data_IF_710612392030
#
_entry.id   IF_710612392030
#
_cell.length_a   1.000
_cell.length_b   1.000
_cell.length_c   1.000
_cell.angle_alpha   90.00
_cell.angle_beta   90.00
_cell.angle_gamma   90.00
#
_symmetry.space_group_name_H-M   'P 1'
#
loop_
_entity.id
_entity.type
_entity.pdbx_description
1 polymer ?
#
# COMPACT_ATOMS: atom_id res chain seq x y z
N UNK A 1 23.68 -12.55 -12.65
CA UNK A 1 23.24 -11.24 -13.30
C UNK A 1 21.90 -10.99 -12.95
N UNK A 2 21.08 -10.57 -12.03
CA UNK A 2 20.15 -10.05 -11.77
C UNK A 2 19.64 -9.08 -11.59
N UNK A 3 18.73 -8.81 -12.61
CA UNK A 3 18.32 -7.77 -13.18
C UNK A 3 17.33 -6.96 -11.93
N UNK A 4 17.97 -6.09 -10.99
CA UNK A 4 17.10 -4.94 -10.38
C UNK A 4 17.02 -3.55 -11.21
N UNK A 5 15.80 -3.58 -11.51
CA UNK A 5 15.36 -2.37 -12.46
C UNK A 5 13.46 -2.17 -12.90
N UNK A 6 13.02 -2.01 -12.77
CA UNK A 6 12.67 -0.70 -12.58
C UNK A 6 12.00 -0.05 -11.56
N UNK A 7 12.09 0.64 -10.20
CA UNK A 7 11.56 1.17 -9.55
C UNK A 7 11.76 2.70 -9.44
N UNK A 8 12.17 3.78 -10.36
CA UNK A 8 12.82 4.96 -9.85
C UNK A 8 11.86 5.45 -11.23
N UNK A 9 11.26 6.96 -11.01
CA UNK A 9 10.42 7.58 -11.59
C UNK A 9 9.49 8.55 -10.50
N UNK A 10 9.79 9.20 -9.21
CA UNK A 10 11.12 10.65 -9.15
C UNK A 10 11.11 10.58 -8.15
N UNK A 11 12.55 11.39 -7.69
CA UNK A 11 13.00 11.96 -6.51
C UNK A 11 12.39 13.14 -5.94
N UNK A 12 12.23 12.99 -5.03
CA UNK A 12 13.10 14.12 -3.73
C UNK A 12 12.24 15.73 -4.12
N UNK A 13 10.95 15.95 -2.84
CA UNK A 13 11.29 17.49 -2.66
C UNK A 13 10.97 17.40 -1.05
N UNK A 14 12.18 17.94 -0.29
CA UNK A 14 12.38 18.63 1.11
C UNK A 14 11.24 19.78 1.41
N UNK A 15 10.31 19.85 1.84
CA UNK A 15 9.47 20.92 2.39
C UNK A 15 9.63 20.65 3.86
N UNK A 16 10.13 21.89 5.05
CA UNK A 16 10.11 22.23 5.96
C UNK A 16 8.64 22.13 6.27
N UNK A 17 8.14 21.59 7.67
CA UNK A 17 6.35 21.19 8.04
C UNK A 17 6.90 22.59 8.96
N UNK A 18 6.81 23.38 8.69
CA UNK A 18 6.62 24.58 10.18
C UNK A 18 5.42 24.75 10.98
N UNK A 19 6.14 24.78 12.31
CA UNK A 19 4.87 24.82 13.97
C UNK A 19 3.89 25.30 13.39
N UNK A 20 2.77 24.66 13.45
CA UNK A 20 1.31 24.86 13.28
C UNK A 20 0.74 25.10 15.06
N UNK A 21 0.25 26.07 15.41
CA UNK A 21 -0.13 25.96 16.95
C UNK A 21 -1.05 24.93 17.44
N UNK A 22 -1.07 24.43 18.92
CA UNK A 22 -2.10 24.26 19.33
C UNK A 22 -3.79 24.22 19.02
N UNK A 23 -4.41 23.51 18.39
CA UNK A 23 -5.74 23.44 17.90
C UNK A 23 -6.43 22.72 19.54
N UNK A 24 -7.23 23.53 20.29
CA UNK A 24 -8.12 23.10 21.67
C UNK A 24 -8.88 22.08 21.46
N UNK A 25 -8.97 21.09 21.82
CA UNK A 25 -9.66 20.02 21.69
C UNK A 25 -11.00 20.37 21.67
N UNK A 26 -12.33 20.24 20.58
CA UNK A 26 -13.60 20.16 21.05
C UNK A 26 -13.89 19.03 21.58
N UNK A 27 -15.13 18.79 22.29
CA UNK A 27 -15.62 17.66 23.13
C UNK A 27 -16.56 17.02 21.93
N UNK A 28 -16.14 15.64 21.54
CA UNK A 28 -16.64 14.45 21.15
C UNK A 28 -18.77 15.16 20.98
N UNK A 29 -18.97 15.20 20.42
CA UNK A 29 -20.26 14.92 20.19
C UNK A 29 -20.53 13.99 19.65
N UNK A 30 -21.54 13.14 20.36
CA UNK A 30 -22.11 12.09 19.66
C UNK A 30 -22.92 11.94 18.58
N UNK A 31 -23.01 10.84 17.77
CA UNK A 31 -23.78 11.34 16.34
C UNK A 31 -24.96 11.42 16.55
N UNK A 32 -25.60 11.89 16.09
CA UNK A 32 -26.81 12.36 16.21
C UNK A 32 -27.93 11.28 16.15
N UNK A 33 -28.87 10.29 16.98
CA UNK A 33 -29.59 9.80 17.13
C UNK A 33 -30.47 9.24 15.47
N UNK A 34 -30.41 8.65 14.80
CA UNK A 34 -31.72 8.72 13.81
C UNK A 34 -33.01 9.66 13.87
N UNK A 35 -33.29 10.16 13.67
CA UNK A 35 -34.81 11.27 13.27
C UNK A 35 -35.89 9.90 12.40
N UNK A 36 -36.86 9.63 13.42
CA UNK A 36 -37.81 8.84 12.48
C UNK A 36 -38.43 9.51 11.06
N UNK A 37 -38.33 9.44 10.24
CA UNK A 37 -38.79 10.29 9.13
C UNK A 37 -38.08 10.30 7.92
N UNK A 38 -36.50 10.20 7.99
CA UNK A 38 -35.81 10.17 6.74
C UNK A 38 -36.30 9.83 5.24
N UNK A 39 -36.79 10.91 4.19
CA UNK A 39 -37.76 10.20 3.47
C UNK A 39 -36.62 9.00 2.48
N UNK A 40 -37.26 8.28 1.89
CA UNK A 40 -37.16 7.39 1.55
C UNK A 40 -36.02 7.62 0.22
N UNK A 41 -35.24 7.18 -0.75
CA UNK A 41 -34.83 8.00 -1.82
C UNK A 41 -35.81 7.41 -2.72
N UNK A 42 -36.25 8.31 -3.86
CA UNK A 42 -37.10 8.56 -4.70
C UNK A 42 -36.24 7.41 -5.62
N UNK A 43 -37.72 6.16 -5.64
CA UNK A 43 -37.07 5.03 -6.78
C UNK A 43 -36.78 5.40 -8.27
N UNK A 44 -35.69 5.21 -8.70
CA UNK A 44 -34.90 5.74 -10.06
C UNK A 44 -36.00 5.26 -11.19
N UNK A 45 -35.72 6.37 -11.88
CA UNK A 45 -36.95 6.80 -13.45
C UNK A 45 -36.30 5.42 -14.43
N UNK A 46 -37.08 5.44 -15.44
CA UNK A 46 -36.82 4.27 -16.24
C UNK A 46 -35.48 4.64 -17.31
N UNK A 47 -35.03 6.08 -17.34
CA UNK A 47 -33.79 7.23 -18.01
C UNK A 47 -32.87 6.90 -17.25
N UNK A 48 -32.98 7.10 -16.08
CA UNK A 48 -32.07 6.76 -14.87
C UNK A 48 -31.23 5.05 -15.04
N UNK A 49 -32.36 4.60 -14.99
CA UNK A 49 -31.83 2.89 -14.97
C UNK A 49 -31.27 2.57 -16.41
N UNK A 50 -31.35 2.92 -17.35
CA UNK A 50 -30.51 2.57 -18.91
C UNK A 50 -29.23 3.23 -18.39
N UNK A 51 -29.35 4.70 -18.37
CA UNK A 51 -27.88 4.92 -17.75
C UNK A 51 -27.05 4.37 -17.46
N UNK A 52 -27.71 3.59 -15.74
CA UNK A 52 -26.77 3.23 -15.14
C UNK A 52 -26.31 2.02 -15.84
N UNK A 53 -27.14 1.03 -16.21
CA UNK A 53 -26.78 0.52 -17.46
C UNK A 53 -25.79 0.37 -17.92
N UNK A 54 -26.02 1.47 -18.91
CA UNK A 54 -24.69 1.46 -19.97
C UNK A 54 -23.23 2.17 -19.08
N UNK A 55 -23.30 2.60 -17.90
CA UNK A 55 -22.68 3.27 -17.28
C UNK A 55 -21.88 1.56 -16.43
N UNK A 56 -22.05 1.23 -15.91
CA UNK A 56 -21.66 -0.22 -15.92
C UNK A 56 -21.59 -1.42 -16.88
N UNK A 57 -22.01 -1.42 -18.24
CA UNK A 57 -21.27 -1.78 -19.44
C UNK A 57 -19.99 -1.44 -19.53
N UNK A 58 -20.18 -0.16 -19.62
CA UNK A 58 -18.75 0.69 -19.59
C UNK A 58 -17.33 0.38 -19.10
N UNK A 59 -17.60 0.01 -17.96
CA UNK A 59 -16.97 -0.49 -16.40
C UNK A 59 -16.29 -1.94 -17.17
N UNK A 60 -17.48 -2.94 -17.12
CA UNK A 60 -16.90 -4.61 -17.98
C UNK A 60 -16.17 -4.10 -19.51
N UNK A 61 -16.34 -3.22 -20.61
CA UNK A 61 -15.90 -2.81 -21.64
C UNK A 61 -14.65 -2.34 -21.55
N UNK A 62 -14.12 -1.96 -20.40
CA UNK A 62 -12.94 -1.06 -19.78
C UNK A 62 -12.14 -2.82 -19.58
N UNK A 63 -12.47 -3.86 -18.57
CA UNK A 63 -11.55 -4.27 -18.18
C UNK A 63 -11.51 -5.26 -19.31
N UNK A 64 -12.66 -5.47 -20.24
CA UNK A 64 -11.99 -6.33 -21.59
C UNK A 64 -10.77 -5.63 -22.82
N UNK A 65 -10.88 -4.18 -22.62
CA UNK A 65 -10.18 -3.84 -23.38
C UNK A 65 -8.97 -4.25 -23.00
N UNK A 66 -8.63 -3.60 -21.60
CA UNK A 66 -7.31 -3.93 -20.83
C UNK A 66 -6.74 -5.08 -20.98
N UNK A 67 -7.52 -6.30 -20.51
CA UNK A 67 -7.15 -7.46 -20.94
C UNK A 67 -6.80 -8.26 -22.12
N UNK A 68 -7.46 -7.92 -23.31
CA UNK A 68 -7.29 -7.47 -24.86
C UNK A 68 -6.01 -6.76 -25.42
N UNK A 69 -5.61 -6.32 -24.36
CA UNK A 69 -4.35 -5.19 -24.79
C UNK A 69 -4.87 -3.95 -26.01
N UNK A 70 -6.17 -3.70 -25.84
CA UNK A 70 -6.72 -2.86 -26.80
C UNK A 70 -6.56 -1.31 -26.29
N UNK A 71 -5.60 -0.87 -26.07
CA UNK A 71 -5.70 0.68 -26.12
C UNK A 71 -6.33 1.51 -26.18
N UNK A 72 -6.61 1.72 -27.65
CA UNK A 72 -7.48 2.70 -28.08
C UNK A 72 -8.79 2.22 -27.76
N UNK A 73 -9.37 1.29 -27.10
CA UNK A 73 -10.66 1.00 -26.57
C UNK A 73 -10.73 1.78 -25.34
N UNK A 74 -9.46 1.53 -24.72
CA UNK A 74 -9.07 2.27 -23.27
C UNK A 74 -9.19 3.86 -23.90
N UNK A 75 -8.83 4.07 -24.25
CA UNK A 75 -8.64 5.70 -24.84
C UNK A 75 -9.76 6.21 -25.04
N UNK A 76 -10.78 5.82 -25.91
CA UNK A 76 -11.86 5.66 -26.38
C UNK A 76 -12.96 5.80 -24.73
N UNK A 77 -12.85 5.42 -23.66
CA UNK A 77 -13.31 5.87 -22.24
C UNK A 77 -13.14 6.69 -21.78
N UNK A 78 -11.94 7.72 -21.93
CA UNK A 78 -11.47 8.57 -21.22
C UNK A 78 -11.46 9.96 -22.06
N UNK A 79 -11.87 11.04 -21.50
CA UNK A 79 -12.31 12.28 -22.15
C UNK A 79 -11.24 12.80 -22.71
N UNK A 80 -10.82 14.31 -23.57
CA UNK A 80 -9.28 13.92 -24.11
C UNK A 80 -8.09 14.67 -22.72
N UNK A 81 -9.31 15.61 -21.39
CA UNK A 81 -8.53 16.33 -20.65
C UNK A 81 -8.98 15.79 -19.13
N UNK A 82 -9.07 14.03 -19.18
CA UNK A 82 -9.44 13.71 -17.92
C UNK A 82 -8.14 13.35 -17.18
N UNK A 83 -8.62 13.17 -15.88
CA UNK A 83 -7.29 13.19 -14.54
C UNK A 83 -7.65 12.07 -14.29
N UNK A 84 -6.56 11.27 -13.57
CA UNK A 84 -6.46 10.07 -13.09
C UNK A 84 -5.16 10.06 -11.78
N UNK A 85 -5.93 10.34 -10.94
CA UNK A 85 -5.29 10.23 -9.52
C UNK A 85 -4.53 9.05 -8.70
N UNK A 86 -3.70 8.50 -8.85
CA UNK A 86 -3.27 7.32 -8.54
C UNK A 86 -2.96 7.35 -7.34
N UNK A 87 -2.87 6.49 -5.96
CA UNK A 87 -2.38 5.50 -4.58
C UNK A 87 -1.08 6.42 -4.10
N UNK A 88 -0.26 6.07 -5.08
CA UNK A 88 1.29 6.71 -4.87
C UNK A 88 1.59 8.40 -5.29
N UNK A 89 0.06 8.71 -5.08
CA UNK A 89 0.23 10.41 -5.02
C UNK A 89 0.27 10.74 -6.56
N UNK A 90 0.53 9.81 -7.59
CA UNK A 90 1.05 10.54 -8.71
C UNK A 90 -0.58 11.41 -9.33
N UNK A 91 -0.45 12.26 -10.43
CA UNK A 91 -1.84 12.75 -11.26
C UNK A 91 -0.85 12.44 -12.45
N UNK A 92 -1.64 12.03 -13.70
CA UNK A 92 -1.83 11.63 -14.79
C UNK A 92 -3.06 12.62 -15.12
N UNK A 93 -2.48 13.60 -16.41
CA UNK A 93 -3.72 14.39 -17.50
C UNK A 93 -2.81 14.30 -18.78
N UNK A 94 -4.54 14.09 -19.48
CA UNK A 94 -5.16 14.10 -20.82
C UNK A 94 -5.00 12.51 -20.47
N UNK A 95 -6.05 11.56 -22.04
CA UNK A 95 -5.95 10.96 -22.39
C UNK A 95 -5.02 10.12 -22.69
N UNK A 96 -4.07 10.71 -23.73
CA UNK A 96 -2.99 10.56 -23.85
C UNK A 96 -2.05 9.79 -22.91
N UNK A 97 -1.94 10.40 -22.18
CA UNK A 97 -0.52 10.36 -20.90
C UNK A 97 -1.25 9.01 -20.19
N UNK A 98 -1.99 8.84 -19.92
CA UNK A 98 -3.15 8.10 -19.45
C UNK A 98 -2.78 6.90 -19.74
N UNK A 99 -3.26 6.33 -20.89
CA UNK A 99 -2.92 5.44 -22.11
C UNK A 99 -2.02 4.54 -22.15
N UNK A 100 -0.60 5.67 -22.09
CA UNK A 100 0.65 5.54 -22.52
C UNK A 100 1.28 4.86 -21.09
N UNK A 101 0.97 5.34 -20.05
CA UNK A 101 1.47 4.87 -18.74
C UNK A 101 0.68 3.58 -18.49
N UNK A 102 -0.50 3.16 -19.14
CA UNK A 102 -1.20 1.85 -19.05
C UNK A 102 -0.79 0.96 -19.90
N UNK A 103 0.24 1.42 -21.15
CA UNK A 103 0.45 0.79 -22.40
C UNK A 103 2.00 0.08 -21.85
N UNK A 104 2.81 1.26 -21.07
CA UNK A 104 4.28 1.10 -20.85
C UNK A 104 4.06 -0.18 -19.54
N UNK A 105 3.01 -0.09 -18.68
CA UNK A 105 2.75 -1.02 -17.35
C UNK A 105 2.08 -2.40 -18.00
N UNK A 106 1.25 -2.73 -18.97
CA UNK A 106 0.88 -3.75 -19.67
C UNK A 106 2.06 -4.72 -20.41
N UNK A 107 3.54 -3.46 -20.70
CA UNK A 107 4.37 -4.04 -21.72
C UNK A 107 5.47 -4.78 -20.41
N UNK A 108 5.42 -4.63 -19.29
CA UNK A 108 6.29 -5.21 -17.73
C UNK A 108 5.24 -6.45 -17.45
N UNK A 109 4.25 -6.06 -17.90
CA UNK A 109 3.20 -7.00 -16.93
C UNK A 109 2.51 -7.84 -18.18
N UNK A 110 3.31 -8.76 -19.02
CA UNK A 110 2.06 -9.12 -19.94
C UNK A 110 1.05 -10.46 -19.76
N UNK A 111 1.09 -10.60 -18.58
CA UNK A 111 0.22 -11.84 -17.77
C UNK A 111 -0.73 -10.72 -17.20
N UNK A 112 -0.42 -10.07 -16.78
CA UNK A 112 -1.69 -9.36 -16.19
C UNK A 112 -3.04 -9.17 -16.42
N UNK A 113 -3.94 -9.10 -15.60
CA UNK A 113 -5.75 -8.97 -16.34
C UNK A 113 -6.25 -8.58 -14.69
N UNK A 114 -7.23 -7.82 -15.29
CA UNK A 114 -8.17 -6.99 -14.65
C UNK A 114 -9.36 -7.66 -14.35
N UNK A 115 -9.86 -6.98 -13.27
CA UNK A 115 -11.68 -7.02 -13.05
C UNK A 115 -12.01 -5.80 -12.66
N UNK A 116 -13.16 -5.53 -12.58
CA UNK A 116 -14.01 -4.01 -12.28
C UNK A 116 -15.58 -4.49 -11.40
N UNK A 117 -15.55 -4.22 -10.80
CA UNK A 117 -16.96 -4.54 -9.90
C UNK A 117 -17.32 -2.96 -9.82
N UNK A 118 -18.59 -2.84 -10.10
CA UNK A 118 -18.99 -1.09 -9.98
C UNK A 118 -20.09 -1.24 -8.91
N UNK A 119 -19.69 -0.64 -7.48
CA UNK A 119 -20.72 -0.88 -6.14
C UNK A 119 -21.60 0.33 -6.19
N UNK A 120 -21.27 1.50 -6.48
CA UNK A 120 -22.38 2.06 -6.95
C UNK A 120 -22.41 3.50 -8.14
N UNK A 121 -23.58 3.70 -8.11
CA UNK A 121 -23.40 4.49 -9.50
C UNK A 121 -24.78 5.44 -9.06
N UNK A 122 -24.01 6.48 -8.80
CA UNK A 122 -25.05 7.85 -8.19
C UNK A 122 -24.90 8.84 -9.68
N UNK A 123 -26.51 8.94 -10.10
CA UNK A 123 -26.76 9.90 -11.29
C UNK A 123 -26.59 11.54 -10.85
N UNK A 124 -25.61 12.65 -11.36
CA UNK A 124 -25.74 13.86 -11.04
C UNK A 124 -26.67 14.67 -11.76
N UNK A 125 -27.15 13.91 -12.69
CA UNK A 125 -27.60 14.81 -13.58
C UNK A 125 -27.75 13.77 -14.78
N UNK A 126 -28.73 14.31 -16.17
CA UNK A 126 -28.70 13.09 -17.63
C UNK A 126 -27.50 12.91 -18.03
N UNK A 127 -26.11 13.92 -17.88
CA UNK A 127 -25.08 13.78 -18.59
C UNK A 127 -23.60 13.43 -17.76
N UNK A 128 -24.08 13.54 -16.62
CA UNK A 128 -23.13 13.21 -15.25
C UNK A 128 -23.47 12.46 -14.38
N UNK A 129 -22.08 11.50 -13.69
CA UNK A 129 -22.44 10.24 -12.70
C UNK A 129 -21.23 10.21 -11.97
N UNK A 130 -21.36 9.62 -10.97
CA UNK A 130 -20.38 9.23 -9.94
C UNK A 130 -20.40 8.13 -9.93
N UNK A 131 -19.39 7.00 -10.23
CA UNK A 131 -19.23 5.84 -9.86
C UNK A 131 -18.08 5.18 -8.87
N UNK A 132 -18.31 4.46 -7.74
CA UNK A 132 -17.52 3.99 -7.06
C UNK A 132 -17.41 2.13 -7.26
N UNK A 133 -16.40 1.78 -7.03
CA UNK A 133 -16.62 0.31 -7.40
C UNK A 133 -14.77 -0.46 -7.05
N UNK A 134 -14.59 -1.32 -7.47
CA UNK A 134 -13.40 -2.35 -7.08
C UNK A 134 -12.43 -2.78 -8.46
N UNK A 135 -11.36 -2.71 -8.80
CA UNK A 135 -10.68 -2.75 -9.66
C UNK A 135 -9.71 -3.88 -8.76
N UNK A 136 -9.57 -5.23 -9.44
CA UNK A 136 -8.48 -6.18 -9.11
C UNK A 136 -7.89 -6.78 -10.29
N UNK A 137 -6.97 -6.39 -10.13
CA UNK A 137 -5.67 -7.00 -11.06
C UNK A 137 -5.02 -8.49 -10.22
N UNK A 138 -4.47 -8.99 -11.77
CA UNK A 138 -3.93 -10.37 -11.08
C UNK A 138 -3.14 -10.65 -12.03
N UNK A 139 -1.75 -10.58 -11.66
CA UNK A 139 -0.71 -11.62 -12.30
C UNK A 139 -0.47 -12.22 -12.15
N UNK A 140 0.30 -13.52 -13.00
CA UNK A 140 1.10 -14.60 -12.65
C UNK A 140 2.48 -14.24 -11.80
N UNK A 141 2.90 -13.46 -11.71
CA UNK A 141 4.46 -13.07 -11.23
C UNK A 141 4.43 -12.65 -9.92
N UNK A 142 5.07 -12.37 -9.22
CA UNK A 142 5.71 -12.25 -7.95
C UNK A 142 4.50 -11.35 -6.53
N UNK A 143 3.66 -10.54 -7.41
CA UNK A 143 3.05 -9.62 -7.27
C UNK A 143 1.87 -10.16 -6.66
N UNK A 144 1.14 -11.31 -7.41
CA UNK A 144 -0.06 -11.64 -7.00
C UNK A 144 -1.58 -10.90 -7.32
N UNK A 145 -2.45 -11.12 -6.27
CA UNK A 145 -3.55 -10.00 -6.59
C UNK A 145 -3.68 -8.98 -6.11
N UNK A 146 -4.05 -8.12 -6.62
CA UNK A 146 -4.12 -6.44 -6.00
C UNK A 146 -5.25 -5.62 -6.38
N UNK A 147 -6.22 -4.86 -5.29
CA UNK A 147 -7.01 -4.65 -5.47
C UNK A 147 -6.98 -3.47 -4.95
N UNK A 148 -7.69 -2.40 -5.81
CA UNK A 148 -7.80 -0.86 -6.09
C UNK A 148 -9.67 -0.38 -6.19
N UNK A 149 -9.56 0.59 -4.83
CA UNK A 149 -10.74 1.31 -4.80
C UNK A 149 -10.91 2.33 -5.65
N UNK A 150 -12.29 2.48 -6.51
CA UNK A 150 -11.72 3.88 -7.35
C UNK A 150 -12.98 4.55 -6.61
N UNK A 151 -12.65 6.29 -7.16
CA UNK A 151 -14.24 6.59 -7.05
C UNK A 151 -14.25 7.83 -8.46
N UNK A 152 -15.11 7.58 -9.43
CA UNK A 152 -14.83 8.07 -10.90
C UNK A 152 -15.79 8.98 -11.02
N UNK A 153 -15.60 10.47 -11.54
CA UNK A 153 -16.53 11.27 -12.91
C UNK A 153 -16.58 10.72 -14.13
N UNK A 154 -18.26 10.30 -14.20
CA UNK A 154 -18.16 9.77 -15.89
C UNK A 154 -18.99 11.02 -16.58
N UNK A 155 -18.80 11.22 -17.97
CA UNK A 155 -19.42 12.29 -18.01
C UNK A 155 -20.25 11.58 -19.46
N UNK A 156 -21.30 12.31 -19.97
CA UNK A 156 -22.31 11.92 -21.53
C UNK A 156 -21.70 12.62 -22.35
N UNK A 157 -20.67 12.31 -23.31
CA UNK A 157 -19.63 12.85 -24.33
C UNK A 157 -19.76 12.36 -25.73
N UNK A 158 -21.22 12.73 -26.73
CA UNK A 158 -21.21 12.27 -27.79
C UNK A 158 -21.88 10.92 -27.90
N UNK A 159 -22.77 10.93 -26.84
CA UNK A 159 -23.40 9.67 -26.48
C UNK A 159 -22.44 8.62 -25.24
N UNK A 160 -21.56 8.66 -25.46
CA UNK A 160 -20.81 7.85 -24.28
C UNK A 160 -20.10 8.29 -22.91
N UNK A 161 -20.51 7.66 -22.36
CA UNK A 161 -20.05 7.26 -20.88
C UNK A 161 -18.40 7.38 -20.71
N UNK A 162 -18.15 8.78 -20.92
CA UNK A 162 -16.63 8.91 -20.71
C UNK A 162 -16.11 9.40 -19.01
N UNK A 163 -14.82 8.34 -18.89
CA UNK A 163 -14.57 8.80 -17.84
C UNK A 163 -13.44 10.72 -18.18
N UNK A 164 -13.79 11.86 -16.67
CA UNK A 164 -13.51 13.04 -16.83
C UNK A 164 -12.23 12.66 -15.49
N UNK A 165 -12.80 12.31 -14.76
CA UNK A 165 -11.97 12.36 -13.24
C UNK A 165 -11.60 10.86 -12.55
N UNK A 166 -10.76 10.43 -12.11
CA UNK A 166 -10.81 8.54 -11.40
C UNK A 166 -10.01 9.32 -10.22
N UNK A 167 -9.86 8.81 -9.21
CA UNK A 167 -9.14 8.49 -7.98
C UNK A 167 -9.24 6.91 -7.45
N UNK A 168 -7.48 6.60 -7.49
CA UNK A 168 -7.12 5.34 -7.26
C UNK A 168 -6.98 5.41 -5.64
N UNK A 169 -7.68 4.08 -5.21
CA UNK A 169 -6.93 3.96 -3.67
C UNK A 169 -6.48 2.39 -3.64
N UNK A 170 -5.33 1.75 -3.36
CA UNK A 170 -5.33 0.45 -2.38
C UNK A 170 -6.63 -0.01 -1.97
N UNK A 171 -6.73 -0.91 -2.03
CA UNK A 171 -8.11 -1.86 -1.19
C UNK A 171 -6.73 -2.79 -0.47
N UNK A 172 -6.55 -2.94 0.64
CA UNK A 172 -5.68 -3.95 1.50
C UNK A 172 -6.20 -5.19 1.02
N UNK A 173 -5.43 -6.02 0.11
CA UNK A 173 -5.12 -7.35 0.20
C UNK A 173 -4.30 -7.80 1.33
N UNK A 174 -2.95 -7.04 1.42
CA UNK A 174 -2.06 -7.45 2.17
C UNK A 174 -3.20 -7.51 3.96
N UNK A 175 -2.67 -8.67 4.14
CA UNK A 175 -3.22 -9.10 5.52
C UNK A 175 -2.03 -9.53 7.05
N UNK A 176 -2.72 -8.92 7.86
CA UNK A 176 -1.17 -9.09 8.78
C UNK A 176 -1.05 -10.56 9.19
N UNK A 177 -2.10 -11.34 8.80
CA UNK A 177 -2.24 -12.74 8.99
C UNK A 177 -1.45 -13.35 8.08
N UNK A 178 -0.34 -12.99 7.37
CA UNK A 178 0.60 -13.49 6.24
C UNK A 178 1.60 -12.94 7.03
N UNK A 179 2.00 -12.49 8.13
CA UNK A 179 2.82 -12.41 9.40
C UNK A 179 2.52 -12.70 10.32
N UNK A 180 1.76 -13.51 10.42
CA UNK A 180 1.49 -14.81 12.01
C UNK A 180 2.43 -15.31 12.02
N UNK A 181 3.14 -16.29 11.60
CA UNK A 181 4.54 -16.76 11.45
C UNK A 181 5.16 -16.28 12.49
N UNK A 182 5.49 -14.84 12.61
CA UNK A 182 6.74 -14.01 13.83
C UNK A 182 5.99 -13.90 15.17
N UNK A 183 4.64 -14.26 15.09
CA UNK A 183 4.33 -14.66 16.54
C UNK A 183 5.11 -15.09 17.38
N UNK A 184 5.34 -14.90 18.62
CA UNK A 184 5.79 -15.73 19.51
C UNK A 184 7.24 -15.49 19.92
N UNK A 185 7.81 -15.91 20.68
CA UNK A 185 9.66 -15.48 21.08
C UNK A 185 10.28 -16.36 20.22
N UNK A 186 11.35 -15.45 20.06
CA UNK A 186 12.62 -16.09 18.91
C UNK A 186 13.76 -15.72 20.16
N UNK A 187 14.89 -16.41 19.53
CA UNK A 187 16.48 -16.32 19.89
C UNK A 187 17.45 -16.26 18.72
N UNK A 188 18.41 -16.25 18.70
CA UNK A 188 19.59 -16.09 18.12
C UNK A 188 20.81 -15.96 18.67
N UNK A 189 22.14 -16.35 18.74
CA UNK A 189 22.95 -15.76 19.04
C UNK A 189 23.52 -15.04 17.15
N UNK A 190 24.38 -14.11 17.48
CA UNK A 190 25.46 -13.24 16.77
C UNK A 190 26.34 -12.67 17.03
N UNK A 191 27.06 -12.05 16.20
CA UNK A 191 28.31 -11.33 16.47
C UNK A 191 28.46 -10.35 17.22
N UNK A 192 27.07 -10.04 17.53
CA UNK A 192 27.25 -8.42 18.41
C UNK A 192 26.79 -9.04 19.68
N UNK A 193 26.32 -9.98 19.82
CA UNK A 193 25.61 -10.60 21.21
C UNK A 193 24.29 -11.35 20.71
N UNK A 194 23.66 -12.53 21.89
CA UNK A 194 22.70 -12.28 22.06
C UNK A 194 21.49 -11.82 21.79
N UNK A 195 20.27 -12.56 20.70
CA UNK A 195 19.06 -11.40 20.18
C UNK A 195 17.90 -12.00 20.79
N UNK A 196 16.81 -11.51 21.40
CA UNK A 196 15.84 -11.89 21.55
C UNK A 196 14.86 -11.17 20.63
N UNK A 197 13.66 -11.55 20.33
CA UNK A 197 12.99 -11.13 19.55
C UNK A 197 11.26 -11.50 20.50
N UNK A 198 10.69 -10.53 20.40
CA UNK A 198 9.13 -11.22 20.82
C UNK A 198 8.16 -10.62 20.00
N UNK A 199 6.90 -11.02 19.15
CA UNK A 199 6.15 -10.23 18.58
C UNK A 199 4.89 -10.78 19.26
N UNK A 200 3.80 -10.01 19.30
CA UNK A 200 2.33 -10.60 19.46
C UNK A 200 1.67 -9.54 18.83
N UNK A 201 0.17 -9.83 18.67
CA UNK A 201 -0.61 -9.70 18.05
C UNK A 201 -0.99 -8.41 18.40
N UNK A 202 -1.48 -7.40 17.95
CA UNK A 202 -1.95 -5.85 18.51
C UNK A 202 -3.29 -5.04 17.70
N UNK A 203 -3.42 -3.48 18.38
CA UNK A 203 -4.17 -2.80 17.22
C UNK A 203 -6.01 -3.86 17.28
N UNK A 204 -5.73 -5.35 18.27
CA UNK A 204 -7.57 -5.27 17.62
C UNK A 204 -7.02 -6.23 16.71
N UNK A 205 -6.13 -7.19 16.26
CA UNK A 205 -5.73 -7.81 15.29
C UNK A 205 -5.26 -7.28 14.04
N UNK A 206 -5.26 -6.04 14.23
CA UNK A 206 -4.93 -5.38 12.97
C UNK A 206 -3.02 -4.83 12.58
N UNK A 207 -2.42 -5.30 13.18
CA UNK A 207 -0.91 -5.17 13.85
C UNK A 207 -0.30 -6.17 14.31
N UNK A 208 1.29 -5.80 14.24
CA UNK A 208 1.85 -6.55 15.60
C UNK A 208 2.59 -5.96 15.83
N UNK A 209 3.11 -5.73 17.25
CA UNK A 209 4.21 -5.13 18.05
C UNK A 209 5.09 -6.50 18.74
N UNK A 210 6.69 -6.15 17.46
CA UNK A 210 8.09 -6.49 18.09
C UNK A 210 8.46 -5.86 19.37
N UNK A 211 9.12 -6.32 20.34
CA UNK A 211 10.28 -6.32 20.95
C UNK A 211 11.13 -7.29 20.27
N UNK A 212 12.48 -6.21 20.27
CA UNK A 212 14.09 -6.76 19.91
C UNK A 212 14.84 -6.47 21.09
N UNK A 213 15.86 -7.22 21.86
CA UNK A 213 17.12 -7.10 22.40
C UNK A 213 18.13 -7.51 21.94
N UNK A 214 18.86 -6.72 21.78
CA UNK A 214 20.35 -7.25 21.31
C UNK A 214 21.43 -7.24 22.52
N UNK A 215 21.81 -7.74 23.41
CA UNK A 215 22.68 -8.30 24.37
C UNK A 215 23.97 -8.37 24.40
N UNK A 216 24.89 -7.34 24.18
CA UNK A 216 26.35 -7.67 23.80
C UNK A 216 26.84 -8.79 25.09
N UNK A 217 28.57 -9.03 24.77
CA UNK A 217 28.87 -9.81 25.90
C UNK A 217 28.97 -8.60 26.82
N UNK A 218 29.40 -7.55 26.71
CA UNK A 218 29.44 -6.40 27.96
C UNK A 218 29.01 -5.01 27.47
N UNK A 219 28.49 -4.42 28.42
CA UNK A 219 28.08 -3.47 28.44
C UNK A 219 25.78 -3.74 28.61
N UNK A 220 25.46 -2.86 28.56
CA UNK A 220 23.65 -2.92 28.29
C UNK A 220 23.13 -3.10 26.88
N UNK A 221 22.15 -3.73 26.95
CA UNK A 221 21.97 -4.21 25.86
C UNK A 221 20.86 -3.08 25.41
N UNK A 222 20.79 -3.03 24.08
CA UNK A 222 20.31 -2.59 22.92
C UNK A 222 18.78 -2.75 22.76
N UNK A 223 17.43 -2.23 22.85
CA UNK A 223 16.31 -2.40 22.89
C UNK A 223 15.58 -1.85 21.98
N UNK A 224 14.66 -2.56 21.13
CA UNK A 224 13.96 -1.73 20.00
C UNK A 224 12.66 -2.34 20.13
N UNK A 225 11.57 -1.44 20.16
CA UNK A 225 10.07 -1.61 19.34
C UNK A 225 9.61 -1.58 18.48
N UNK A 226 9.48 -2.21 17.88
CA UNK A 226 9.01 -2.37 16.93
C UNK A 226 7.42 -2.43 16.55
N UNK A 227 6.78 -1.77 15.18
CA UNK A 227 5.17 -1.65 15.33
C UNK A 227 4.85 -2.02 13.72
N UNK A 228 4.03 -3.32 13.62
CA UNK A 228 4.10 -3.48 12.22
C UNK A 228 2.34 -3.31 12.21
N UNK A 229 2.14 -3.15 11.19
CA UNK A 229 0.78 -2.66 10.92
C UNK A 229 0.35 -2.70 9.18
N UNK A 230 -0.89 -3.52 8.36
CA UNK A 230 -1.37 -2.71 7.53
C UNK A 230 -2.03 -1.51 7.65
N UNK A 231 -1.35 -0.88 6.35
CA UNK A 231 -2.12 0.45 5.94
C UNK A 231 -2.05 1.03 4.60
N UNK A 232 -2.92 1.02 4.29
CA UNK A 232 -3.23 1.72 2.28
C UNK A 232 -2.65 0.13 1.84
N UNK A 233 -3.21 -0.93 2.17
CA UNK A 233 -2.53 -2.47 1.67
C UNK A 233 -1.09 -2.48 1.28
N UNK A 234 -0.58 -1.74 2.18
CA UNK A 234 1.07 -2.42 2.87
C UNK A 234 0.64 -2.29 3.70
N UNK A 235 1.97 -3.51 4.14
CA UNK A 235 2.25 -3.89 5.56
C UNK A 235 3.55 -2.64 5.97
N UNK A 236 3.29 -1.54 6.64
CA UNK A 236 4.35 -0.64 7.34
C UNK A 236 4.92 -1.12 8.62
N UNK A 237 5.92 -0.24 8.63
CA UNK A 237 6.70 -0.43 10.04
C UNK A 237 7.69 0.86 10.57
N UNK A 238 7.40 0.44 11.82
CA UNK A 238 8.29 1.42 12.45
C UNK A 238 8.90 1.53 13.71
N UNK A 239 10.00 1.94 13.88
CA UNK A 239 10.56 1.44 14.36
C UNK A 239 11.53 2.17 15.36
N UNK A 240 11.62 1.96 17.02
CA UNK A 240 12.43 2.87 18.25
C UNK A 240 13.26 2.39 19.07
N UNK A 241 14.45 2.37 19.05
CA UNK A 241 15.55 2.26 19.98
C UNK A 241 15.90 2.60 20.97
N UNK A 242 16.33 2.23 22.12
CA UNK A 242 16.75 2.69 22.92
C UNK A 242 18.47 3.49 23.48
N UNK A 243 18.83 3.70 21.76
CA UNK A 243 19.56 4.52 21.39
C UNK A 243 19.34 6.22 21.10
N UNK A 244 17.63 6.18 20.57
CA UNK A 244 17.34 7.03 20.45
C UNK A 244 17.06 7.27 18.76
N UNK A 245 17.58 6.03 18.15
CA UNK A 245 16.88 6.34 16.39
C UNK A 245 15.45 5.91 16.37
N UNK A 246 14.98 6.67 15.21
CA UNK A 246 13.51 6.22 15.38
C UNK A 246 13.34 6.16 13.83
N UNK A 247 12.82 5.13 13.12
CA UNK A 247 12.70 5.27 11.41
C UNK A 247 11.16 4.48 11.25
N UNK A 248 10.78 4.31 9.72
CA UNK A 248 9.71 3.91 9.67
C UNK A 248 9.79 3.19 8.03
N UNK A 249 9.43 2.18 7.40
CA UNK A 249 9.30 1.49 6.89
C UNK A 249 8.03 0.85 6.23
N UNK A 250 8.41 -0.22 5.09
CA UNK A 250 7.37 -0.97 4.43
C UNK A 250 8.37 -2.29 4.51
N UNK A 251 7.17 -3.68 4.05
CA UNK A 251 7.70 -4.78 4.30
C UNK A 251 7.21 -5.26 2.79
N UNK A 252 7.84 -5.79 1.95
CA UNK A 252 7.34 -6.34 1.18
C UNK A 252 7.71 -7.84 0.81
N UNK A 253 6.83 -9.39 0.62
CA UNK A 253 7.46 -10.75 0.58
C UNK A 253 6.60 -11.18 -0.16
N UNK A 254 7.79 -12.81 -0.73
CA UNK A 254 6.90 -14.05 -1.82
C UNK A 254 5.95 -14.67 -0.98
N UNK A 255 6.14 -14.78 0.31
CA UNK A 255 5.14 -15.71 1.40
C UNK A 255 6.63 -16.74 2.09
N UNK A 256 7.59 -16.41 1.34
CA UNK A 256 8.82 -17.07 1.90
C UNK A 256 9.90 -16.07 2.58
N UNK A 257 10.48 -15.35 1.95
CA UNK A 257 11.34 -13.93 2.22
C UNK A 257 10.31 -12.69 2.09
N UNK A 258 10.77 -12.33 3.28
CA UNK A 258 10.00 -11.42 4.13
C UNK A 258 11.20 -9.92 4.19
N UNK A 259 11.20 -8.79 2.96
CA UNK A 259 12.27 -7.63 3.02
C UNK A 259 11.45 -6.82 3.84
N UNK A 260 12.03 -6.18 4.52
CA UNK A 260 11.98 -4.91 5.10
C UNK A 260 12.93 -3.91 4.83
N UNK A 261 12.38 -2.51 4.44
CA UNK A 261 13.01 -1.07 3.83
C UNK A 261 12.49 -0.45 5.34
N UNK A 262 13.92 0.43 6.17
CA UNK A 262 13.36 0.70 6.72
C UNK A 262 14.60 2.57 6.68
N UNK A 263 13.58 3.76 6.74
CA UNK A 263 14.83 4.72 6.95
C UNK A 263 14.59 5.65 7.94
N UNK A 264 15.48 5.93 8.63
CA UNK A 264 15.27 6.74 10.10
C UNK A 264 15.77 7.93 10.29
N UNK A 265 16.55 8.25 11.50
CA UNK A 265 17.10 9.45 12.20
C UNK A 265 17.58 8.52 13.65
N UNK A 266 19.36 8.39 13.60
CA UNK A 266 19.97 8.46 14.99
C UNK A 266 19.61 9.52 16.05
N UNK A 267 20.06 9.49 17.01
CA UNK A 267 19.93 10.20 18.43
C UNK A 267 20.82 11.45 18.01
N UNK A 268 21.84 11.95 17.21
CA UNK A 268 22.02 12.97 16.61
C UNK A 268 21.67 13.69 15.16
N UNK A 269 20.62 12.99 14.92
CA UNK A 269 19.78 13.85 13.68
C UNK A 269 20.49 13.21 12.24
N UNK A 270 21.57 12.27 12.16
CA UNK A 270 21.74 11.57 11.19
C UNK A 270 20.96 10.75 10.25
N UNK A 271 20.72 10.54 9.18
CA UNK A 271 19.84 9.77 8.28
C UNK A 271 20.28 8.21 8.67
N UNK A 272 19.35 6.91 8.59
CA UNK A 272 19.53 6.08 8.51
C UNK A 272 19.12 4.93 7.90
N UNK A 273 19.76 3.70 7.12
CA UNK A 273 18.75 3.06 6.49
C UNK A 273 18.97 1.37 6.91
N UNK A 274 18.27 0.19 6.31
CA UNK A 274 18.80 -0.93 6.03
C UNK A 274 17.77 -1.43 5.72
N UNK A 275 18.04 -2.65 4.59
CA UNK A 275 16.84 -3.84 4.53
C UNK A 275 17.16 -5.36 5.30
N UNK A 276 16.28 -5.34 6.52
CA UNK A 276 16.37 -6.96 6.63
C UNK A 276 15.55 -7.78 6.10
N UNK A 277 16.36 -8.88 5.41
CA UNK A 277 16.01 -10.00 4.57
C UNK A 277 15.58 -11.49 5.76
N UNK A 278 14.00 -11.66 5.62
CA UNK A 278 13.95 -12.39 6.83
C UNK A 278 13.37 -13.86 6.07
N UNK A 279 13.80 -14.90 6.09
CA UNK A 279 13.58 -16.09 5.26
C UNK A 279 13.16 -16.89 6.62
N UNK A 280 11.54 -16.99 6.22
CA UNK A 280 11.01 -18.28 7.09
C UNK A 280 11.99 -19.31 6.72
N UNK A 281 12.66 -20.14 7.26
CA UNK A 281 12.31 -21.84 6.67
C UNK A 281 12.00 -22.86 7.38
N UNK A 282 11.52 -22.60 8.79
CA UNK A 282 10.13 -23.87 9.03
C UNK A 282 9.23 -22.84 9.94
N UNK A 283 8.32 -23.50 10.78
CA UNK A 283 7.39 -22.91 11.87
C UNK A 283 8.74 -22.67 12.78
N UNK A 284 9.65 -22.80 12.86
CA UNK A 284 10.71 -22.70 14.59
C UNK A 284 11.56 -22.17 14.37
N UNK A 285 11.81 -21.84 12.80
CA UNK A 285 13.15 -21.56 12.31
C UNK A 285 13.15 -20.54 11.08
N UNK A 286 13.96 -19.18 11.38
CA UNK A 286 13.90 -18.33 10.02
C UNK A 286 15.32 -17.57 9.81
N UNK A 287 16.31 -17.26 9.16
CA UNK A 287 17.35 -16.63 8.90
C UNK A 287 16.85 -15.04 8.72
N UNK A 288 17.42 -14.31 9.79
CA UNK A 288 17.56 -12.59 9.74
C UNK A 288 18.74 -12.65 8.78
N UNK A 289 18.72 -11.44 7.77
CA UNK A 289 19.71 -10.79 7.05
C UNK A 289 19.56 -9.19 7.36
N UNK A 290 20.69 -8.51 7.80
CA UNK A 290 20.90 -7.06 7.83
C UNK A 290 21.77 -6.98 6.98
N UNK A 291 20.87 -6.41 5.52
CA UNK A 291 22.04 -5.72 4.46
C UNK A 291 21.48 -4.07 4.17
N UNK A 292 22.14 -3.73 3.29
CA UNK A 292 22.60 -2.20 2.83
C UNK A 292 21.86 -1.02 3.78
N UNK A 293 22.96 -1.38 4.85
CA UNK A 293 23.31 -0.67 5.91
C UNK A 293 23.62 0.84 5.75
N UNK A 294 22.81 1.91 6.19
CA UNK A 294 23.64 3.28 6.13
C UNK A 294 23.52 4.08 7.31
N UNK A 295 24.47 4.82 7.30
CA UNK A 295 24.08 5.71 8.64
C UNK A 295 25.21 7.40 8.38
N UNK A 296 24.36 8.01 8.44
CA UNK A 296 24.69 9.66 7.74
C UNK A 296 24.74 9.34 6.07
N UNK A 297 26.48 9.72 5.82
CA UNK A 297 26.67 9.12 4.47
C UNK A 297 27.85 8.01 4.11
N UNK A 298 27.88 7.53 5.05
CA UNK A 298 28.43 6.49 5.81
C UNK A 298 27.55 4.68 5.36
N UNK A 299 27.75 4.23 4.38
CA UNK A 299 27.82 2.87 3.64
C UNK A 299 28.24 1.59 4.78
N UNK A 300 27.47 0.99 5.33
CA UNK A 300 28.33 0.17 6.89
C UNK A 300 28.42 -1.28 5.82
N UNK A 301 28.91 -2.39 6.14
CA UNK A 301 29.08 -3.53 5.71
C UNK A 301 27.47 -4.00 5.62
N UNK A 302 27.42 -5.10 5.35
CA UNK A 302 26.35 -6.16 5.47
C UNK A 302 26.48 -6.86 6.50
N UNK A 303 25.80 -7.49 7.82
CA UNK A 303 26.00 -8.49 8.68
C UNK A 303 25.95 -9.63 8.20
N UNK A 304 26.29 -10.66 8.72
CA UNK A 304 26.01 -12.21 8.27
C UNK A 304 24.81 -12.72 8.48
N UNK A 305 23.87 -13.20 7.53
CA UNK A 305 22.66 -14.10 8.22
C UNK A 305 22.63 -14.76 9.91
N UNK A 306 21.82 -14.76 10.51
CA UNK A 306 21.83 -14.80 12.09
C UNK A 306 20.30 -15.89 11.82
N UNK A 307 20.66 -17.18 12.14
CA UNK A 307 19.52 -18.17 12.81
C UNK A 307 18.78 -17.45 13.79
N UNK A 308 17.30 -17.30 13.52
CA UNK A 308 16.34 -17.08 14.49
C UNK A 308 16.19 -19.15 14.82
N UNK A 309 15.87 -18.91 16.60
CA UNK A 309 14.94 -20.30 16.60
C UNK A 309 13.71 -19.86 17.58
N UNK A 310 12.78 -20.38 17.34
CA UNK A 310 11.55 -19.86 18.36
C UNK A 310 11.53 -20.58 19.50
N UNK A 311 11.47 -20.04 20.78
CA UNK A 311 11.06 -20.45 22.21
C UNK A 311 9.92 -20.97 21.70
N UNK A 312 10.52 -22.12 22.79
CA UNK A 312 8.79 -23.02 23.38
C UNK A 312 8.10 -22.24 24.59
#
# INVERSE_FOLDING_TARGET
MTNIGIRILLASVFAPLALVPDAIAQPRRNPPKPAPGAPSQPKPTPATSEAEQAIRKAADDYAKAFNARDFDAIGKQWTDMAELHQDNGATLRGREAIVDIIRKASAHRPKAAISIKVESVDMLGAGAARVKGTLVLKDDGEIGVWATRFSSLRVLEGGQWRLADSTETAISTASIDEMAWLVGSWSAESPMGKVTVSYEKALGDRGLVGKISVKPAEGPAMEVLEVIQVRDGEIHTWVFDSTGLSGEGYWEHDGARFNRTIHGVTEDGRPASSVIVLTRVSPETALWHPIERIRGDVRMPDLPSIKLTKLK
#
